data_IF_557858002608
#
_entry.id   IF_557858002608
#
_cell.length_a   1.000
_cell.length_b   1.000
_cell.length_c   1.000
_cell.angle_alpha   90.00
_cell.angle_beta   90.00
_cell.angle_gamma   90.00
#
_symmetry.space_group_name_H-M   'P 1'
#
loop_
_entity.id
_entity.type
_entity.pdbx_description
1 polymer ?
#
# COMPACT_ATOMS: atom_id res chain seq x y z
N UNK A 1 -5.53 4.46 -12.94
CA UNK A 1 -4.58 3.92 -13.98
C UNK A 1 -3.78 2.50 -13.41
N UNK A 2 -3.24 2.11 -14.02
CA UNK A 2 -2.85 0.85 -13.49
C UNK A 2 -1.64 1.01 -13.46
N UNK A 3 -0.47 1.30 -12.69
CA UNK A 3 0.97 1.12 -12.40
C UNK A 3 1.50 -0.07 -12.15
N UNK A 4 2.78 -0.27 -12.70
CA UNK A 4 3.04 -2.00 -12.30
C UNK A 4 4.29 -1.96 -12.34
N UNK A 5 4.66 -3.08 -10.57
CA UNK A 5 6.21 -2.92 -10.01
C UNK A 5 5.89 -4.57 -10.84
N UNK A 6 7.40 -5.23 -10.50
CA UNK A 6 7.94 -6.58 -11.27
C UNK A 6 6.74 -7.79 -10.15
N UNK A 7 6.59 -7.14 -9.37
CA UNK A 7 5.75 -8.34 -8.84
C UNK A 7 4.37 -8.38 -8.39
N UNK A 8 3.71 -6.83 -8.50
CA UNK A 8 2.20 -6.89 -7.88
C UNK A 8 2.30 -5.47 -9.14
N UNK A 9 1.03 -5.10 -9.14
CA UNK A 9 0.24 -3.53 -9.89
C UNK A 9 -0.71 -3.01 -9.15
N UNK A 10 -0.46 -1.81 -9.29
CA UNK A 10 -1.68 -0.95 -7.98
C UNK A 10 -2.37 -0.37 -9.24
N UNK A 11 -4.07 -0.19 -8.88
CA UNK A 11 -4.86 0.92 -9.51
C UNK A 11 -4.89 1.80 -8.58
N UNK A 12 -4.69 2.90 -9.68
CA UNK A 12 -4.71 4.10 -8.61
C UNK A 12 -5.64 4.98 -8.90
N UNK A 13 -7.22 4.35 -9.69
CA UNK A 13 -8.37 4.43 -10.35
C UNK A 13 -9.55 4.93 -9.32
N UNK A 14 -9.65 6.05 -9.18
CA UNK A 14 -10.10 6.79 -8.50
C UNK A 14 -10.09 7.20 -6.85
N UNK A 15 -8.58 7.23 -6.39
CA UNK A 15 -8.13 7.74 -5.47
C UNK A 15 -7.84 9.34 -5.69
N UNK A 16 -7.86 9.86 -4.97
CA UNK A 16 -7.40 11.12 -4.39
C UNK A 16 -6.15 11.75 -4.91
N UNK A 17 -4.94 10.68 -5.01
CA UNK A 17 -3.90 10.44 -5.23
C UNK A 17 -3.79 9.91 -6.02
N UNK A 18 -2.66 10.35 -7.12
CA UNK A 18 -2.19 9.14 -8.36
C UNK A 18 -0.90 8.65 -7.27
N UNK A 19 -0.15 7.51 -7.84
CA UNK A 19 0.98 6.90 -7.95
C UNK A 19 1.90 7.78 -8.56
N UNK A 20 2.75 8.79 -7.22
CA UNK A 20 3.60 9.42 -7.62
C UNK A 20 5.03 9.12 -7.21
N UNK A 21 6.19 9.81 -8.08
CA UNK A 21 7.62 9.55 -7.99
C UNK A 21 7.84 9.24 -6.47
N UNK A 22 7.72 10.55 -5.54
CA UNK A 22 8.03 10.30 -3.68
C UNK A 22 7.50 9.37 -3.36
N UNK A 23 6.19 8.67 -3.58
CA UNK A 23 6.13 7.28 -3.55
C UNK A 23 6.75 6.36 -3.69
N UNK A 24 7.37 6.06 -4.53
CA UNK A 24 8.49 5.27 -5.51
C UNK A 24 9.50 5.13 -4.69
N UNK A 25 10.26 6.14 -4.85
CA UNK A 25 11.00 6.54 -3.95
C UNK A 25 11.45 6.55 -2.55
N UNK A 26 10.42 6.79 -1.98
CA UNK A 26 10.36 6.15 0.00
C UNK A 26 10.15 5.21 0.15
N UNK A 27 9.19 4.28 -0.63
CA UNK A 27 9.10 3.29 -0.62
C UNK A 27 10.42 2.06 -0.95
N UNK A 28 11.27 2.74 -1.82
CA UNK A 28 12.63 1.99 -2.27
C UNK A 28 13.68 1.89 -1.00
N UNK A 29 13.77 3.18 -0.50
CA UNK A 29 14.86 3.56 0.04
C UNK A 29 14.21 3.74 1.49
N UNK A 30 13.42 3.07 2.01
CA UNK A 30 12.65 2.70 3.33
C UNK A 30 13.47 1.41 3.81
N UNK A 31 13.87 1.01 4.52
CA UNK A 31 14.51 -0.43 5.30
C UNK A 31 13.24 -0.69 6.22
N UNK A 32 13.13 -1.57 5.78
CA UNK A 32 12.33 -2.90 6.36
C UNK A 32 12.53 -4.03 7.45
N UNK A 33 13.81 -4.21 7.61
CA UNK A 33 14.41 -5.40 7.95
C UNK A 33 14.03 -5.29 9.38
N UNK A 34 13.21 -6.86 9.94
CA UNK A 34 13.34 -7.19 11.13
C UNK A 34 12.30 -6.52 11.81
N UNK A 35 11.16 -5.64 10.49
CA UNK A 35 9.91 -5.17 11.31
C UNK A 35 8.98 -6.30 11.05
N UNK A 36 8.39 -5.83 12.21
CA UNK A 36 7.29 -7.32 12.76
C UNK A 36 5.85 -6.53 12.20
N UNK A 37 5.59 -5.21 12.76
CA UNK A 37 4.25 -4.39 12.15
C UNK A 37 4.36 -3.25 11.76
N UNK A 38 4.03 -2.62 10.88
CA UNK A 38 4.04 -1.47 9.92
C UNK A 38 2.54 -0.73 9.54
N UNK A 39 2.64 0.66 9.94
CA UNK A 39 1.79 1.32 10.11
C UNK A 39 1.83 2.20 8.59
N UNK A 40 1.16 2.37 7.93
CA UNK A 40 1.25 3.24 6.37
C UNK A 40 -0.04 4.58 6.79
N UNK A 41 0.16 5.41 7.01
CA UNK A 41 -0.57 6.62 7.50
C UNK A 41 -0.99 7.20 5.83
N UNK A 42 -2.01 7.66 5.78
CA UNK A 42 -2.18 7.98 4.13
C UNK A 42 -1.77 7.44 3.05
N UNK A 43 -2.28 5.68 3.17
CA UNK A 43 -2.31 4.82 2.33
C UNK A 43 -2.20 4.95 1.06
N UNK A 44 -3.65 5.69 0.30
CA UNK A 44 -4.13 5.95 -0.68
C UNK A 44 -4.38 4.74 -1.19
N UNK A 45 -3.55 4.48 -2.75
CA UNK A 45 -3.87 3.16 -3.01
C UNK A 45 -3.33 1.71 -3.13
N UNK A 46 -2.46 2.35 -1.87
CA UNK A 46 -1.80 1.00 -1.21
C UNK A 46 -0.18 0.86 -1.54
N UNK A 47 0.31 1.87 -2.45
CA UNK A 47 1.44 1.53 -2.54
C UNK A 47 3.01 1.29 -1.62
N UNK A 48 2.68 2.39 -1.08
CA UNK A 48 3.53 1.84 0.01
C UNK A 48 3.53 0.64 1.27
N UNK A 49 2.12 0.18 1.85
CA UNK A 49 1.92 -0.84 2.19
C UNK A 49 2.41 -2.29 1.32
N UNK A 50 2.04 -1.93 -0.29
CA UNK A 50 2.21 -3.25 -0.97
C UNK A 50 3.77 -3.78 -1.37
N UNK A 51 5.21 -1.80 -0.98
CA UNK A 51 6.20 -2.22 -1.41
C UNK A 51 7.25 -2.48 0.30
N UNK A 52 6.10 -2.49 1.25
CA UNK A 52 6.82 -3.33 2.34
C UNK A 52 6.32 -4.50 2.70
N UNK A 53 4.98 -4.73 2.14
CA UNK A 53 4.72 -6.47 2.37
C UNK A 53 5.62 -7.28 1.48
N UNK A 54 6.08 -7.04 -0.16
CA UNK A 54 7.12 -7.44 -0.59
C UNK A 54 8.60 -7.50 -0.01
N UNK A 55 8.95 -6.89 0.49
CA UNK A 55 10.44 -6.36 1.36
C UNK A 55 10.15 -7.12 3.27
N UNK A 56 9.16 -7.17 3.59
CA UNK A 56 9.28 -7.71 4.58
C UNK A 56 8.04 -9.08 5.26
N UNK A 57 8.25 -9.39 5.96
CA UNK A 57 6.68 -10.62 6.40
C UNK A 57 5.97 -9.57 7.45
N UNK A 58 6.33 -8.29 8.03
CA UNK A 58 5.39 -7.41 8.97
C UNK A 58 3.94 -7.23 8.39
N UNK A 59 3.24 -7.57 9.66
CA UNK A 59 1.82 -7.01 9.39
C UNK A 59 1.30 -5.44 9.04
N UNK A 60 0.86 -5.32 8.16
CA UNK A 60 0.79 -3.83 7.67
C UNK A 60 -0.57 -3.22 8.14
N UNK A 61 -0.60 -2.40 8.69
CA UNK A 61 -1.84 -1.33 8.81
C UNK A 61 -1.98 -0.31 8.30
N UNK A 62 -2.74 -0.02 7.06
CA UNK A 62 -2.93 0.20 6.12
C UNK A 62 -4.24 1.77 6.29
N UNK A 63 -4.00 3.26 6.74
CA UNK A 63 -5.15 3.65 7.31
C UNK A 63 -5.16 5.18 5.77
N UNK A 64 -6.31 5.68 6.13
CA UNK A 64 -6.66 6.79 4.94
C UNK A 64 -7.76 7.37 5.70
N UNK A 65 -7.68 8.72 5.46
CA UNK A 65 -9.12 9.48 5.80
C UNK A 65 -10.72 9.31 4.76
N UNK A 66 -10.20 8.53 3.28
CA UNK A 66 -11.07 8.61 2.27
C UNK A 66 -11.24 6.85 1.92
N UNK A 67 -12.39 6.92 2.51
CA UNK A 67 -13.45 5.63 1.77
C UNK A 67 -13.12 5.20 0.43
N UNK A 68 -13.11 6.11 -0.45
CA UNK A 68 -12.50 5.45 -2.03
C UNK A 68 -10.89 4.54 -2.00
N UNK A 69 -9.98 5.57 -1.19
CA UNK A 69 -8.60 5.23 -0.95
C UNK A 69 -8.95 3.48 -0.24
N UNK A 70 -9.13 3.33 0.66
CA UNK A 70 -9.03 2.19 1.31
C UNK A 70 -10.14 0.92 0.55
N UNK A 71 -11.01 1.28 0.07
CA UNK A 71 -11.93 0.34 -1.03
C UNK A 71 -10.34 -0.02 -2.35
N UNK A 72 -10.22 1.19 -2.64
CA UNK A 72 -8.69 0.82 -3.81
C UNK A 72 -7.41 -0.16 -3.21
N UNK A 73 -7.03 0.83 -1.64
CA UNK A 73 -6.56 0.04 -1.50
C UNK A 73 -6.22 -1.30 -1.05
N UNK A 74 -7.83 -1.89 -0.39
CA UNK A 74 -8.15 -3.02 -0.31
C UNK A 74 -8.28 -4.03 -1.47
N UNK A 75 -8.68 -3.94 -2.90
CA UNK A 75 -8.75 -4.21 -3.78
C UNK A 75 -7.32 -4.49 -4.69
N UNK A 76 -6.30 -3.59 -4.48
CA UNK A 76 -4.79 -3.98 -4.69
C UNK A 76 -4.44 -4.82 -3.98
N UNK A 77 -4.62 -5.08 -3.00
CA UNK A 77 -3.95 -5.74 -1.45
C UNK A 77 -4.52 -7.55 -2.10
N UNK A 78 -5.46 -7.81 -2.56
CA UNK A 78 -6.57 -8.96 -2.54
C UNK A 78 -5.60 -9.60 -3.63
N UNK A 79 -5.46 -8.74 -4.82
CA UNK A 79 -4.69 -8.98 -5.98
C UNK A 79 -3.30 -9.32 -5.80
N UNK A 80 -2.63 -9.32 -4.32
CA UNK A 80 -1.55 -9.85 -4.27
C UNK A 80 -0.98 -11.28 -3.52
N UNK A 81 0.20 -11.48 -3.37
CA UNK A 81 0.11 -13.18 -2.32
C UNK A 81 0.46 -12.42 -1.24
N UNK A 82 0.43 -11.46 -0.85
CA UNK A 82 0.29 -10.73 1.04
C UNK A 82 -0.84 -10.35 1.43
N UNK A 83 -2.31 -10.20 0.53
CA UNK A 83 -3.12 -9.79 0.80
C UNK A 83 -3.41 -10.30 2.44
N UNK A 84 -3.30 -11.36 2.93
CA UNK A 84 -3.23 -12.03 4.21
C UNK A 84 -2.66 -10.90 5.22
N UNK A 85 -1.57 -10.66 4.86
CA UNK A 85 -0.93 -9.58 6.48
C UNK A 85 -1.31 -8.06 5.71
N UNK A 86 -1.87 -7.65 5.06
CA UNK A 86 -2.10 -6.17 4.75
C UNK A 86 -4.01 -5.75 5.04
N UNK A 87 -4.21 -4.76 6.11
CA UNK A 87 -5.23 -4.45 6.34
C UNK A 87 -5.28 -3.33 6.26
N UNK A 88 -6.54 -2.80 5.37
CA UNK A 88 -6.86 -1.00 4.83
C UNK A 88 -8.05 -0.77 5.85
N UNK A 89 -8.30 0.25 6.14
CA UNK A 89 -9.11 0.88 6.91
C UNK A 89 -9.26 2.03 6.80
N UNK A 90 -10.29 3.08 7.52
CA UNK A 90 -10.91 4.24 7.74
C UNK A 90 -10.91 4.79 8.40
N UNK A 91 -9.74 6.07 9.02
CA UNK A 91 -9.64 6.62 10.04
C UNK A 91 -9.32 8.36 10.03
N UNK A 92 -10.63 8.54 10.75
CA UNK A 92 -10.69 10.31 11.15
C UNK A 92 -9.70 10.92 11.19
#
# INVERSE_FOLDING_TARGET
>A
MSFTFKQFTVDDSNCPMKVGTDAVLLGAWADFKGAKTLLDIGTGCGILALMAAQRSEAYITAIDVHDEAIQRATLNFLNTLWGKRLNAEVVD
#
